data_IF_687981123581
#
_entry.id   IF_687981123581
#
_cell.length_a   1.000
_cell.length_b   1.000
_cell.length_c   1.000
_cell.angle_alpha   90.00
_cell.angle_beta   90.00
_cell.angle_gamma   90.00
#
_symmetry.space_group_name_H-M   'P 1'
#
loop_
_entity.id
_entity.type
_entity.pdbx_description
1 polymer ?
#
# COMPACT_ATOMS: atom_id res chain seq x y z
N UNK A 1 7.93 1.86 -13.87
CA UNK A 1 6.46 1.31 -14.21
C UNK A 1 5.29 2.80 -13.42
N UNK A 2 5.19 3.40 -13.54
CA UNK A 2 4.04 4.66 -13.68
C UNK A 2 2.62 3.70 -13.65
N UNK A 3 2.14 4.11 -12.77
CA UNK A 3 0.39 3.52 -12.38
C UNK A 3 -0.65 4.77 -12.96
N UNK A 4 -0.48 5.18 -13.77
CA UNK A 4 -0.95 5.90 -14.82
C UNK A 4 -2.23 4.92 -14.59
N UNK A 5 -3.80 5.49 -13.59
CA UNK A 5 -4.86 4.38 -13.44
C UNK A 5 -6.14 5.42 -14.23
N UNK A 6 -6.57 5.37 -15.29
CA UNK A 6 -7.98 6.09 -15.87
C UNK A 6 -9.17 5.74 -14.84
N UNK A 7 -8.73 5.77 -13.84
CA UNK A 7 -9.97 5.52 -12.71
C UNK A 7 -10.18 6.81 -11.87
N UNK A 8 -11.43 7.48 -11.44
CA UNK A 8 -11.37 8.81 -10.92
C UNK A 8 -11.78 8.15 -9.25
N UNK A 9 -12.00 6.76 -9.17
CA UNK A 9 -12.38 6.43 -7.61
C UNK A 9 -10.75 5.90 -6.82
N UNK A 10 -10.80 6.84 -6.20
CA UNK A 10 -9.59 6.55 -5.04
C UNK A 10 -9.60 5.43 -4.07
N UNK A 11 -10.44 4.58 -4.11
CA UNK A 11 -10.35 3.46 -3.53
C UNK A 11 -10.35 2.36 -4.25
N UNK A 12 -10.53 2.52 -5.58
CA UNK A 12 -9.89 1.80 -6.58
C UNK A 12 -8.58 1.87 -7.22
N UNK A 13 -8.08 3.11 -7.42
CA UNK A 13 -6.79 3.19 -7.04
C UNK A 13 -5.67 2.56 -5.85
N UNK A 14 -6.08 2.89 -4.96
CA UNK A 14 -4.97 2.90 -3.59
C UNK A 14 -5.09 0.92 -3.55
N UNK A 15 -6.44 0.26 -4.13
CA UNK A 15 -6.54 -1.26 -4.48
C UNK A 15 -5.35 -2.07 -5.10
N UNK A 16 -5.52 -1.26 -6.44
CA UNK A 16 -4.76 -1.31 -7.59
C UNK A 16 -3.15 -1.43 -7.26
N UNK A 17 -3.00 -0.26 -6.11
CA UNK A 17 -1.34 0.04 -6.37
C UNK A 17 -0.76 -1.39 -4.94
N UNK A 18 -1.87 -1.63 -4.03
CA UNK A 18 -1.74 -2.81 -3.09
C UNK A 18 -0.90 -3.88 -4.11
N UNK A 19 -2.24 -4.42 -4.66
CA UNK A 19 -1.96 -5.84 -5.74
C UNK A 19 -0.65 -5.24 -6.52
N UNK A 20 -0.44 -4.60 -6.75
CA UNK A 20 0.89 -4.19 -7.68
C UNK A 20 1.95 -4.06 -6.99
N UNK A 21 2.11 -3.95 -5.61
CA UNK A 21 2.82 -3.40 -4.60
C UNK A 21 2.88 -4.99 -4.26
N UNK A 22 1.81 -5.96 -3.96
CA UNK A 22 2.18 -7.38 -3.53
C UNK A 22 2.43 -8.39 -4.91
N UNK A 23 2.37 -7.91 -5.70
CA UNK A 23 2.94 -8.87 -7.03
C UNK A 23 4.48 -8.50 -7.28
N UNK A 24 4.83 -7.28 -6.98
CA UNK A 24 6.35 -6.90 -6.97
C UNK A 24 7.21 -7.62 -6.22
N UNK A 25 6.84 -7.32 -4.67
CA UNK A 25 7.42 -7.86 -3.56
C UNK A 25 7.42 -9.81 -3.21
N UNK A 26 6.20 -10.12 -3.87
CA UNK A 26 5.92 -11.42 -3.59
C UNK A 26 6.04 -11.86 -2.33
N UNK A 27 6.33 -12.72 -1.77
CA UNK A 27 6.45 -13.65 -0.59
C UNK A 27 7.33 -12.32 0.74
N UNK A 28 7.60 -11.33 0.36
CA UNK A 28 7.93 -10.72 1.19
C UNK A 28 7.41 -9.00 1.13
N UNK A 29 6.08 -9.43 0.85
CA UNK A 29 4.87 -8.54 0.67
C UNK A 29 3.63 -8.70 2.10
N UNK A 30 4.89 -8.82 3.36
CA UNK A 30 3.59 -8.56 4.81
C UNK A 30 3.32 -7.35 5.34
N UNK A 31 2.18 -7.44 6.12
CA UNK A 31 2.06 -6.24 6.64
C UNK A 31 2.57 -5.38 7.53
N UNK A 32 3.85 -6.20 8.03
CA UNK A 32 5.06 -5.54 8.61
C UNK A 32 5.64 -4.77 7.69
N UNK A 33 6.26 -5.32 6.69
CA UNK A 33 7.04 -4.79 5.64
C UNK A 33 6.24 -3.26 4.69
N UNK A 34 4.84 -3.34 4.83
CA UNK A 34 4.14 -2.18 4.57
C UNK A 34 3.88 -1.04 5.45
N UNK A 35 3.83 -1.82 6.89
CA UNK A 35 3.55 -0.12 7.84
C UNK A 35 5.32 -0.24 8.26
N UNK A 36 5.68 -0.83 7.74
CA UNK A 36 7.12 0.02 7.75
C UNK A 36 7.78 1.28 6.86
N UNK A 37 7.01 0.96 5.65
CA UNK A 37 7.43 1.29 4.59
C UNK A 37 6.01 2.82 4.98
N UNK A 38 4.89 2.64 5.19
CA UNK A 38 4.19 3.86 5.64
C UNK A 38 4.94 4.44 6.57
N UNK A 39 5.27 4.10 7.64
CA UNK A 39 6.26 4.92 8.56
C UNK A 39 6.91 5.78 8.27
N UNK A 40 8.24 4.92 7.03
CA UNK A 40 9.30 5.62 6.42
C UNK A 40 8.63 6.57 5.18
N UNK A 41 7.84 6.95 4.58
CA UNK A 41 6.73 7.65 4.13
C UNK A 41 6.10 8.54 4.78
N UNK A 42 6.02 8.66 5.97
CA UNK A 42 5.44 9.92 6.83
C UNK A 42 3.79 9.87 6.93
N UNK A 43 3.29 8.35 6.55
CA UNK A 43 1.78 8.13 6.23
C UNK A 43 1.90 6.84 8.03
N UNK A 44 1.97 7.82 9.37
CA UNK A 44 2.21 7.00 10.21
C UNK A 44 1.03 6.90 10.26
N UNK A 45 -0.26 8.08 10.65
CA UNK A 45 -1.81 7.89 10.70
C UNK A 45 -2.27 6.02 10.29
N UNK A 46 -2.15 5.74 8.76
CA UNK A 46 -2.33 4.72 7.80
C UNK A 46 -2.19 3.55 8.38
N UNK A 47 -0.53 3.33 8.93
CA UNK A 47 0.03 2.39 9.26
C UNK A 47 -0.38 1.94 11.02
N UNK A 48 -0.65 3.18 11.30
CA UNK A 48 -1.41 2.85 12.98
C UNK A 48 -2.86 2.09 12.40
N UNK A 49 -3.74 2.57 12.08
CA UNK A 49 -4.78 2.17 11.09
C UNK A 49 -4.84 0.27 10.83
N UNK A 50 -3.11 0.00 10.61
CA UNK A 50 -3.14 -1.10 10.11
C UNK A 50 -3.00 -1.99 10.74
N UNK A 51 -2.27 -1.68 12.42
CA UNK A 51 -1.92 -2.08 13.69
C UNK A 51 -3.08 -2.49 14.35
N UNK A 52 -3.92 -1.83 14.48
CA UNK A 52 -5.34 -1.84 14.90
C UNK A 52 -6.19 -3.08 15.11
N UNK A 53 -5.90 -3.80 13.88
CA UNK A 53 -7.04 -4.67 12.82
C UNK A 53 -6.96 -5.71 13.44
#
# INVERSE_FOLDING_TARGET
REIETDSEDVDMQAKLLLVAWQDREGTQATVESLVTALNAAGFSQIADSLNEA
#
